data_IF_408399735846
#
_entry.id   IF_408399735846
#
_cell.length_a   1.000
_cell.length_b   1.000
_cell.length_c   1.000
_cell.angle_alpha   90.00
_cell.angle_beta   90.00
_cell.angle_gamma   90.00
#
_symmetry.space_group_name_H-M   'P 1'
#
loop_
_entity.id
_entity.type
_entity.pdbx_description
1 polymer ?
#
# COMPACT_ATOMS: atom_id res chain seq x y z
N UNK A 1 26.26 2.61 -21.13
CA UNK A 1 25.64 2.76 -20.08
C UNK A 1 23.80 3.22 -21.01
N UNK A 2 22.97 2.97 -20.92
CA UNK A 2 22.10 3.35 -21.72
C UNK A 2 21.38 4.75 -20.53
N UNK A 3 21.17 5.74 -21.39
CA UNK A 3 20.51 7.06 -20.63
C UNK A 3 19.43 6.91 -20.74
N UNK A 4 18.41 6.40 -19.52
CA UNK A 4 17.27 6.33 -20.06
C UNK A 4 16.54 7.50 -20.08
N UNK A 5 15.96 7.79 -20.78
CA UNK A 5 15.42 9.02 -21.20
C UNK A 5 13.75 9.86 -20.56
N UNK A 6 14.02 10.50 -20.02
CA UNK A 6 13.46 11.09 -18.87
C UNK A 6 12.78 12.22 -19.31
N UNK A 7 10.77 12.16 -19.02
CA UNK A 7 10.62 12.82 -20.19
C UNK A 7 10.59 14.04 -18.80
N UNK A 8 10.24 15.50 -19.70
CA UNK A 8 10.42 16.69 -19.17
C UNK A 8 9.46 17.45 -18.05
N UNK A 9 8.53 16.50 -17.82
CA UNK A 9 7.86 17.07 -16.60
C UNK A 9 7.68 15.83 -15.79
N UNK A 10 8.93 15.25 -15.67
CA UNK A 10 8.95 13.94 -14.23
C UNK A 10 10.45 14.64 -13.53
N UNK A 11 10.03 14.46 -12.39
CA UNK A 11 11.17 14.76 -11.55
C UNK A 11 11.40 13.56 -10.69
N UNK A 12 12.46 13.21 -9.75
CA UNK A 12 12.83 11.85 -8.65
C UNK A 12 12.95 12.89 -7.70
N UNK A 13 12.88 12.14 -6.51
CA UNK A 13 13.45 12.93 -5.00
C UNK A 13 13.79 11.84 -4.24
N UNK A 14 14.72 11.25 -3.71
CA UNK A 14 15.39 10.65 -2.81
C UNK A 14 15.20 11.26 -1.67
N UNK A 15 13.81 11.03 -0.93
CA UNK A 15 13.28 11.88 0.13
C UNK A 15 12.67 10.64 1.53
N UNK A 16 12.85 10.84 2.72
CA UNK A 16 11.88 9.77 3.46
C UNK A 16 10.43 10.25 3.68
N UNK A 17 9.68 9.58 3.15
CA UNK A 17 8.12 10.23 3.64
C UNK A 17 7.56 10.52 4.62
N UNK A 18 8.20 10.25 6.14
CA UNK A 18 7.67 10.74 7.19
C UNK A 18 8.76 11.31 7.80
N UNK A 19 9.48 11.70 6.80
CA UNK A 19 10.02 13.30 7.26
C UNK A 19 9.34 14.44 7.11
N UNK A 20 9.18 15.77 7.42
CA UNK A 20 8.34 17.27 7.01
C UNK A 20 9.01 17.32 5.39
N UNK A 21 7.85 17.14 4.73
CA UNK A 21 7.79 17.49 3.26
C UNK A 21 8.60 18.21 2.95
N UNK A 22 9.54 18.64 1.96
CA UNK A 22 9.82 19.66 1.31
C UNK A 22 9.50 20.68 0.00
N UNK A 23 8.40 19.90 -0.43
CA UNK A 23 7.72 21.01 -1.15
C UNK A 23 6.75 21.93 -0.33
N UNK A 24 6.55 23.04 -1.27
CA UNK A 24 5.75 24.31 -1.14
C UNK A 24 4.55 23.87 -0.65
N UNK A 25 3.86 24.71 0.82
CA UNK A 25 2.18 24.68 1.01
C UNK A 25 1.48 24.69 -0.40
N UNK A 26 0.61 23.86 -0.30
CA UNK A 26 -0.44 24.09 -1.67
C UNK A 26 0.03 23.65 -2.90
N UNK A 27 0.91 22.96 -3.07
CA UNK A 27 1.47 22.83 -4.49
C UNK A 27 0.51 21.67 -5.65
N UNK A 28 0.72 20.39 -4.54
CA UNK A 28 -0.22 19.39 -5.73
C UNK A 28 -1.34 18.77 -5.77
N UNK A 29 -1.75 19.22 -7.19
CA UNK A 29 -3.03 18.84 -7.78
C UNK A 29 -3.76 17.15 -6.89
N UNK A 30 -2.56 16.52 -6.91
CA UNK A 30 -3.39 15.20 -6.58
C UNK A 30 -1.95 14.79 -6.08
N UNK A 31 -1.88 13.90 -5.13
CA UNK A 31 -1.00 13.12 -4.16
C UNK A 31 -1.43 11.91 -4.42
N UNK A 32 -0.59 10.80 -4.54
CA UNK A 32 -1.24 9.55 -4.75
C UNK A 32 0.24 8.70 -3.74
N UNK A 33 -0.39 8.01 -2.50
CA UNK A 33 0.63 6.82 -1.78
C UNK A 33 0.02 6.06 -2.21
N UNK A 34 1.11 4.20 -2.35
CA UNK A 34 0.78 3.27 -3.01
C UNK A 34 2.09 2.53 -2.11
N UNK A 35 1.19 1.62 -1.63
CA UNK A 35 2.26 0.44 -1.57
C UNK A 35 3.36 0.77 -0.08
N UNK A 36 2.75 1.70 0.79
CA UNK A 36 3.74 2.22 1.68
C UNK A 36 3.45 1.33 3.28
N UNK A 37 2.41 0.18 3.51
CA UNK A 37 2.07 -0.69 4.25
C UNK A 37 3.24 -1.34 5.07
N UNK A 38 3.74 -1.24 6.38
CA UNK A 38 4.88 -1.46 6.92
C UNK A 38 5.99 -0.34 6.52
N UNK A 39 5.64 0.28 5.92
CA UNK A 39 7.07 1.30 6.11
C UNK A 39 6.71 2.82 7.11
N UNK A 40 5.41 3.09 6.45
CA UNK A 40 4.55 3.97 7.82
C UNK A 40 4.54 3.64 8.91
N UNK A 41 4.85 4.21 10.47
CA UNK A 41 4.58 4.11 11.33
C UNK A 41 3.62 4.73 11.58
N UNK A 42 3.31 6.39 11.06
CA UNK A 42 2.84 6.94 11.93
C UNK A 42 1.23 7.79 10.41
N UNK A 43 0.40 6.83 9.94
CA UNK A 43 0.03 7.45 8.81
C UNK A 43 -0.91 8.98 9.07
N UNK A 44 -1.29 8.57 10.25
CA UNK A 44 -1.40 10.54 10.40
C UNK A 44 -0.99 11.64 10.40
N UNK A 45 0.25 11.28 10.77
CA UNK A 45 1.02 12.27 10.20
C UNK A 45 1.76 12.56 8.84
N UNK A 46 1.65 11.40 8.33
CA UNK A 46 2.16 11.16 6.54
C UNK A 46 0.54 12.22 5.85
N UNK A 47 -0.70 11.68 6.46
CA UNK A 47 -1.47 12.19 6.15
C UNK A 47 -1.93 14.09 5.99
N UNK A 48 -1.12 14.81 7.18
CA UNK A 48 -0.83 15.97 7.41
C UNK A 48 -0.03 16.37 6.95
N UNK A 49 1.12 16.07 6.75
CA UNK A 49 1.63 16.66 5.48
C UNK A 49 1.62 16.80 3.94
N UNK A 50 0.58 15.38 3.77
CA UNK A 50 0.63 15.38 1.87
C UNK A 50 -1.09 16.17 2.57
N UNK A 51 -2.00 16.80 3.65
CA UNK A 51 -3.10 17.78 3.50
C UNK A 51 -1.79 19.05 2.89
N UNK A 52 -1.31 19.52 4.12
CA UNK A 52 -0.37 20.60 3.98
C UNK A 52 0.28 21.26 2.27
N UNK A 53 0.84 19.74 1.44
CA UNK A 53 1.01 19.75 0.53
C UNK A 53 0.11 20.04 -0.73
N UNK A 54 -1.06 20.09 -0.21
CA UNK A 54 -2.23 19.67 -1.37
C UNK A 54 -2.78 21.25 -1.59
N UNK A 55 -3.07 21.09 -2.83
CA UNK A 55 -3.68 22.76 -3.28
C UNK A 55 -4.91 22.69 -3.05
N UNK A 56 -5.46 23.39 -3.02
CA UNK A 56 -6.90 23.60 -2.42
C UNK A 56 -7.77 23.33 -3.72
N UNK A 57 -8.92 21.99 -3.13
CA UNK A 57 -9.59 21.50 -4.22
C UNK A 57 -9.03 19.97 -5.29
N UNK A 58 -7.32 19.93 -4.65
CA UNK A 58 -6.86 18.90 -4.95
C UNK A 58 -7.36 17.41 -3.82
N UNK A 59 -6.15 16.69 -4.72
CA UNK A 59 -7.22 14.80 -4.08
C UNK A 59 -5.47 14.14 -3.36
N UNK A 60 -5.74 13.58 -2.34
CA UNK A 60 -5.05 12.24 -2.22
C UNK A 60 -6.26 10.93 -2.26
N UNK A 61 -5.17 10.15 -3.16
CA UNK A 61 -4.99 8.57 -3.19
C UNK A 61 -4.51 7.86 -2.43
N UNK A 62 -4.84 6.92 -1.57
CA UNK A 62 -3.89 6.18 -0.75
C UNK A 62 -4.93 4.90 -1.19
N UNK A 63 -3.34 4.16 -1.70
CA UNK A 63 -3.62 2.35 -2.25
C UNK A 63 -2.91 1.77 -1.98
N UNK A 64 -3.12 1.06 -0.54
CA UNK A 64 -2.66 -0.33 0.09
C UNK A 64 -3.12 -1.54 -0.09
N UNK A 65 -2.56 -2.42 0.28
CA UNK A 65 -2.81 -3.80 -0.04
C UNK A 65 -2.44 -4.26 1.25
N UNK A 66 -4.12 -5.54 1.84
CA UNK A 66 -3.83 -6.22 3.03
C UNK A 66 -2.84 -7.45 3.19
N UNK A 67 -1.59 -7.39 3.93
CA UNK A 67 -1.15 -8.60 3.14
C UNK A 67 -1.40 -10.13 4.28
N UNK A 68 -2.72 -9.65 4.84
CA UNK A 68 -3.58 -11.22 5.45
C UNK A 68 -3.77 -11.62 3.92
N UNK A 69 -3.85 -13.33 3.85
CA UNK A 69 -4.83 -13.77 2.92
C UNK A 69 -5.91 -14.05 4.01
N UNK A 70 -7.00 -13.97 3.16
CA UNK A 70 -8.64 -13.72 3.60
C UNK A 70 -9.87 -14.60 2.78
N UNK A 71 -10.49 -15.41 3.09
CA UNK A 71 -11.82 -15.80 2.12
C UNK A 71 -12.97 -15.45 2.77
N UNK A 72 -13.82 -15.03 1.74
CA UNK A 72 -15.16 -14.67 2.48
C UNK A 72 -16.25 -15.61 2.69
N UNK A 73 -16.06 -16.85 2.64
CA UNK A 73 -16.31 -18.33 2.91
C UNK A 73 -15.67 -19.25 3.74
N UNK A 74 -14.69 -18.77 4.33
CA UNK A 74 -13.92 -19.71 5.75
C UNK A 74 -12.92 -20.44 5.04
N UNK A 75 -13.03 -20.67 3.73
CA UNK A 75 -12.32 -22.04 3.05
C UNK A 75 -10.68 -21.82 3.10
N UNK A 76 -10.20 -20.58 3.73
CA UNK A 76 -8.75 -20.62 4.18
C UNK A 76 -8.66 -21.32 5.56
N UNK A 77 -9.54 -21.24 6.64
CA UNK A 77 -9.43 -21.36 7.67
C UNK A 77 -8.67 -22.58 8.47
N UNK A 78 -8.51 -23.62 7.84
CA UNK A 78 -7.77 -24.63 7.94
C UNK A 78 -6.55 -24.94 7.05
N UNK A 79 -6.23 -23.80 6.17
CA UNK A 79 -5.21 -23.89 5.64
C UNK A 79 -3.87 -23.58 6.14
N UNK A 80 -2.86 -24.81 6.57
CA UNK A 80 -1.97 -23.94 7.93
C UNK A 80 -0.82 -23.25 7.64
N UNK A 81 -0.55 -23.38 6.46
CA UNK A 81 0.53 -22.12 5.26
C UNK A 81 -0.14 -20.68 5.60
N UNK A 82 -1.58 -20.58 5.20
CA UNK A 82 -1.81 -19.33 4.88
C UNK A 82 -1.90 -18.64 6.50
N UNK A 83 -2.55 -19.64 7.40
CA UNK A 83 -2.93 -19.32 8.82
C UNK A 83 -1.48 -18.99 9.69
N UNK A 84 -0.51 -19.80 9.07
CA UNK A 84 0.64 -19.19 10.16
C UNK A 84 1.33 -17.97 8.96
N UNK A 85 0.95 -17.56 7.78
CA UNK A 85 1.33 -16.59 7.51
C UNK A 85 0.96 -15.32 7.91
N UNK A 86 -0.24 -15.09 8.34
CA UNK A 86 -1.07 -14.60 9.06
C UNK A 86 -0.96 -14.28 10.14
N UNK A 87 -0.34 -15.15 11.03
CA UNK A 87 0.42 -14.96 12.14
C UNK A 87 1.33 -14.27 12.42
N UNK A 88 2.41 -15.06 11.43
CA UNK A 88 3.66 -14.07 11.38
C UNK A 88 3.45 -12.77 11.04
N UNK A 89 2.24 -12.17 10.04
CA UNK A 89 2.15 -10.47 10.06
C UNK A 89 2.11 -10.36 10.78
N UNK A 90 0.76 -10.38 11.79
CA UNK A 90 0.11 -9.94 12.69
C UNK A 90 1.23 -9.70 13.73
N UNK A 91 2.46 -10.66 14.30
CA UNK A 91 3.40 -10.54 15.24
C UNK A 91 4.49 -9.62 14.83
N UNK A 92 4.41 -9.17 13.50
CA UNK A 92 5.20 -8.45 12.69
C UNK A 92 4.76 -6.53 12.98
N UNK A 93 3.44 -6.53 13.46
CA UNK A 93 2.59 -5.46 13.43
C UNK A 93 3.14 -4.82 15.12
N UNK A 94 3.14 -5.96 15.50
CA UNK A 94 2.93 -5.80 17.31
C UNK A 94 4.27 -5.49 17.28
N UNK A 95 5.55 -5.90 16.79
CA UNK A 95 7.33 -5.43 16.89
C UNK A 95 7.51 -4.30 15.94
N UNK A 96 6.82 -3.98 15.23
CA UNK A 96 7.85 -2.84 14.42
C UNK A 96 6.52 -1.63 14.68
N UNK A 97 5.30 -2.08 15.88
CA UNK A 97 4.83 -0.48 16.51
C UNK A 97 4.66 0.27 15.40
N UNK A 98 3.71 -0.25 13.95
CA UNK A 98 3.18 0.43 13.19
C UNK A 98 2.16 -0.64 12.47
N UNK A 99 1.59 0.63 11.81
CA UNK A 99 0.43 -0.24 10.98
C UNK A 99 1.19 -1.25 9.81
N UNK A 100 1.21 -2.62 10.17
CA UNK A 100 1.35 -3.57 9.02
C UNK A 100 0.88 -4.19 8.18
N UNK A 101 -0.75 -4.47 8.63
CA UNK A 101 -1.46 -5.82 8.39
C UNK A 101 -2.72 -5.01 7.88
N UNK A 102 -3.08 -3.60 8.41
CA UNK A 102 -4.26 -2.95 8.15
C UNK A 102 -3.63 -1.67 8.69
N UNK A 103 -4.23 0.07 7.86
CA UNK A 103 -4.06 1.17 8.36
C UNK A 103 -5.21 1.35 9.51
N UNK A 104 -5.12 1.49 10.59
CA UNK A 104 -5.82 1.74 11.48
C UNK A 104 -6.99 2.57 11.54
N UNK A 105 -8.27 2.81 11.42
CA UNK A 105 -8.90 3.75 11.36
C UNK A 105 -8.47 5.27 10.12
N UNK A 106 -7.98 4.82 9.12
CA UNK A 106 -7.20 5.18 8.29
C UNK A 106 -8.38 6.45 7.20
N UNK A 107 -9.63 5.94 7.18
CA UNK A 107 -10.83 7.19 7.23
C UNK A 107 -10.61 8.56 7.87
N UNK A 108 -10.55 7.88 9.01
CA UNK A 108 -10.72 9.25 10.07
C UNK A 108 -9.19 9.74 10.21
N UNK A 109 -8.17 8.85 9.90
CA UNK A 109 -7.03 9.78 9.53
C UNK A 109 -6.85 11.06 8.64
N UNK A 110 -7.72 10.57 7.56
CA UNK A 110 -7.31 11.14 6.39
C UNK A 110 -8.50 12.32 6.64
N UNK A 111 -9.74 12.08 7.34
CA UNK A 111 -10.64 13.33 7.82
C UNK A 111 -10.33 14.22 9.06
N UNK A 112 -9.11 13.59 9.54
CA UNK A 112 -8.53 14.72 10.83
C UNK A 112 -7.25 15.47 10.23
N UNK A 113 -6.56 15.10 8.79
CA UNK A 113 -5.65 15.66 8.23
C UNK A 113 -6.28 16.91 7.81
N UNK A 114 -7.68 16.75 7.33
CA UNK A 114 -8.22 18.22 6.59
C UNK A 114 -9.21 17.25 5.35
N UNK A 115 -9.25 16.46 4.87
CA UNK A 115 -9.48 16.18 3.49
C UNK A 115 -10.83 16.00 3.22
N UNK A 116 -11.79 16.09 2.96
CA UNK A 116 -13.07 16.23 2.73
C UNK A 116 -13.64 15.19 1.54
N UNK A 117 -14.97 15.28 2.04
CA UNK A 117 -15.81 14.05 0.41
C UNK A 117 -14.69 12.66 0.44
N UNK A 118 -14.63 11.71 1.52
CA UNK A 118 -13.86 10.87 0.86
C UNK A 118 -14.77 9.65 0.81
N UNK A 119 -13.90 8.91 -0.13
CA UNK A 119 -14.43 7.43 -1.02
C UNK A 119 -13.84 6.51 -0.78
N UNK A 120 -14.27 5.28 -0.53
CA UNK A 120 -13.19 4.16 -0.26
C UNK A 120 -13.91 2.70 -0.84
N UNK A 121 -13.03 2.50 -1.26
CA UNK A 121 -13.43 1.16 -2.38
C UNK A 121 -12.50 0.18 -1.79
N UNK A 122 -12.93 -1.44 -1.68
CA UNK A 122 -12.29 -2.40 -1.50
C UNK A 122 -12.17 -3.10 -3.00
N UNK A 123 -11.14 -3.76 -2.98
CA UNK A 123 -10.57 -4.27 -4.46
C UNK A 123 -10.41 -5.90 -3.80
N UNK A 124 -11.50 -6.54 -4.43
CA UNK A 124 -10.47 -8.27 -4.31
C UNK A 124 -9.81 -8.58 -5.18
N UNK A 125 -8.27 -8.88 -4.62
CA UNK A 125 -7.66 -9.42 -5.13
C UNK A 125 -7.42 -10.70 -5.06
N UNK A 126 -8.10 -11.78 -5.87
CA UNK A 126 -7.85 -13.14 -5.70
C UNK A 126 -6.12 -13.74 -6.10
N UNK A 127 -5.46 -14.59 -5.48
CA UNK A 127 -4.55 -15.29 -5.86
C UNK A 127 -5.06 -16.57 -6.62
N UNK A 128 -3.47 -16.51 -7.46
CA UNK A 128 -3.96 -17.35 -8.70
C UNK A 128 -5.09 -17.74 -9.80
N UNK A 129 -4.97 -18.76 -10.44
CA UNK A 129 -6.18 -18.51 -11.73
C UNK A 129 -7.43 -19.04 -11.26
N UNK A 130 -8.00 -19.00 -10.30
CA UNK A 130 -8.99 -20.12 -9.72
C UNK A 130 -10.61 -18.89 -9.52
N UNK A 131 -10.35 -17.92 -9.94
CA UNK A 131 -11.61 -16.97 -9.96
C UNK A 131 -12.42 -16.79 -11.44
N UNK A 132 -13.82 -17.20 -11.28
CA UNK A 132 -14.33 -17.32 -12.40
C UNK A 132 -14.76 -15.99 -13.30
N UNK A 133 -14.70 -14.62 -12.83
CA UNK A 133 -14.66 -13.34 -13.33
C UNK A 133 -13.15 -13.74 -14.20
N UNK A 134 -13.18 -13.24 -15.52
CA UNK A 134 -11.95 -13.18 -16.18
C UNK A 134 -11.02 -12.38 -15.76
N UNK A 135 -11.35 -11.02 -15.64
CA UNK A 135 -10.57 -9.97 -14.95
C UNK A 135 -10.29 -10.02 -13.51
N UNK A 136 -10.87 -10.72 -12.74
CA UNK A 136 -10.16 -10.80 -11.33
C UNK A 136 -9.18 -12.41 -11.63
N UNK A 137 -9.51 -13.31 -12.49
CA UNK A 137 -8.61 -14.58 -12.89
C UNK A 137 -7.26 -13.95 -13.30
N UNK A 138 -7.22 -13.00 -14.41
CA UNK A 138 -5.91 -12.16 -14.67
C UNK A 138 -5.20 -11.65 -13.46
N UNK A 139 -5.93 -10.64 -12.85
CA UNK A 139 -5.26 -9.97 -11.74
C UNK A 139 -4.22 -11.08 -10.41
N UNK A 140 -5.45 -12.25 -10.60
CA UNK A 140 -5.34 -13.17 -9.55
C UNK A 140 -3.41 -13.95 -9.91
N UNK A 141 -3.68 -14.05 -11.24
CA UNK A 141 -2.26 -14.62 -11.85
C UNK A 141 -1.19 -13.64 -12.28
N UNK A 142 -1.00 -12.44 -11.59
CA UNK A 142 -0.31 -11.61 -11.97
C UNK A 142 -0.02 -11.13 -10.14
N UNK A 143 -0.66 -11.16 -9.11
CA UNK A 143 -0.48 -11.41 -8.08
C UNK A 143 -0.11 -12.32 -7.53
N UNK A 144 0.12 -13.62 -7.87
CA UNK A 144 0.03 -15.03 -7.69
C UNK A 144 1.77 -14.87 -8.34
N UNK A 145 2.35 -14.36 -9.48
CA UNK A 145 3.43 -14.39 -9.85
C UNK A 145 4.32 -13.33 -9.25
N UNK A 146 4.12 -12.01 -8.75
CA UNK A 146 4.29 -11.19 -8.02
C UNK A 146 4.69 -11.71 -6.93
N UNK A 147 4.34 -12.31 -5.84
CA UNK A 147 4.43 -13.39 -4.61
C UNK A 147 5.70 -14.37 -4.77
N UNK A 148 5.40 -15.68 -5.59
CA UNK A 148 6.16 -16.27 -5.91
C UNK A 148 7.85 -15.76 -6.65
N UNK A 149 7.81 -15.16 -7.17
CA UNK A 149 8.92 -13.91 -7.67
C UNK A 149 9.68 -13.12 -6.53
N UNK A 150 8.45 -12.30 -5.71
CA UNK A 150 9.25 -11.91 -4.67
C UNK A 150 10.06 -12.54 -3.60
N UNK A 151 9.88 -14.16 -3.66
CA UNK A 151 10.18 -15.02 -2.46
C UNK A 151 11.33 -15.09 -3.34
N UNK A 152 11.90 -15.20 -4.65
CA UNK A 152 13.00 -15.66 -5.15
C UNK A 152 13.95 -14.55 -4.67
N UNK A 153 13.61 -13.08 -5.13
CA UNK A 153 14.59 -11.92 -4.79
C UNK A 153 14.92 -11.88 -3.68
N UNK A 154 13.82 -12.33 -2.28
CA UNK A 154 14.21 -12.63 -1.32
C UNK A 154 15.17 -13.42 -0.91
N UNK A 155 15.48 -14.56 -1.53
CA UNK A 155 16.35 -15.45 -1.13
C UNK A 155 17.60 -15.76 -1.73
N UNK A 156 17.41 -14.75 -2.53
CA UNK A 156 18.80 -14.40 -2.98
C UNK A 156 19.80 -13.43 -2.75
N UNK A 157 19.33 -12.48 -2.07
CA UNK A 157 19.53 -11.48 -0.83
C UNK A 157 20.95 -12.09 -0.19
N UNK A 158 20.63 -13.54 0.72
CA UNK A 158 21.50 -13.98 1.13
C UNK A 158 22.17 -14.84 1.10
N UNK A 159 23.59 -13.94 0.37
CA UNK A 159 24.66 -14.43 0.18
C UNK A 159 25.92 -13.34 0.35
#
# INVERSE_FOLDING_TARGET
MVQCFIPPNVQYHIEDATSPWTFPPSHFDLIHIRYLIGAISDWGALFKEAFGCCAPGGYIESAEINPLFVSDDGSIDNVDPLQTWNKICRECEGAFGGDFCQIRDDVGLVKKAGFEELQVTDFKVPVGGWAKDEKLRRVGQFLRASIENDLEGTSVLVN
#
